data_IF_567654255594
#
_entry.id   IF_567654255594
#
_cell.length_a   1.000
_cell.length_b   1.000
_cell.length_c   1.000
_cell.angle_alpha   90.00
_cell.angle_beta   90.00
_cell.angle_gamma   90.00
#
_symmetry.space_group_name_H-M   'P 1'
#
loop_
_entity.id
_entity.type
_entity.pdbx_description
1 polymer ?
#
# COMPACT_ATOMS: atom_id res chain seq x y z
N UNK A 1 17.08 5.56 -11.30
CA UNK A 1 15.74 5.49 -10.88
C UNK A 1 14.75 4.80 -11.56
N UNK A 2 14.45 4.40 -12.13
CA UNK A 2 13.52 4.02 -13.44
C UNK A 2 13.47 2.55 -13.37
N UNK A 3 14.74 1.96 -13.48
CA UNK A 3 15.57 0.65 -13.56
C UNK A 3 15.62 -0.10 -12.59
N UNK A 4 15.94 0.89 -11.63
CA UNK A 4 16.00 0.13 -10.09
C UNK A 4 14.59 -0.02 -9.76
N UNK A 5 13.92 0.73 -9.63
CA UNK A 5 12.36 0.72 -8.93
C UNK A 5 12.07 -0.53 -9.41
N UNK A 6 11.68 -0.69 -11.08
CA UNK A 6 11.58 -1.72 -11.89
C UNK A 6 12.28 -3.36 -11.33
N UNK A 7 13.75 -3.11 -11.08
CA UNK A 7 14.43 -4.28 -10.68
C UNK A 7 13.70 -4.98 -9.17
N UNK A 8 13.47 -3.60 -8.33
CA UNK A 8 13.37 -4.09 -7.17
C UNK A 8 11.95 -4.65 -6.96
N UNK A 9 10.57 -4.02 -8.19
CA UNK A 9 9.54 -4.67 -8.20
C UNK A 9 9.70 -6.08 -8.35
N UNK A 10 10.10 -6.28 -9.27
CA UNK A 10 10.63 -7.51 -10.07
C UNK A 10 10.74 -8.81 -8.97
N UNK A 11 12.36 -8.37 -8.12
CA UNK A 11 12.36 -8.96 -7.21
C UNK A 11 11.63 -9.48 -5.75
N UNK A 12 10.81 -8.20 -5.83
CA UNK A 12 9.76 -8.35 -4.57
C UNK A 12 8.50 -9.61 -5.60
N UNK A 13 8.09 -9.51 -6.33
CA UNK A 13 6.85 -10.40 -7.35
C UNK A 13 7.56 -11.93 -7.10
N UNK A 14 8.88 -11.92 -7.89
CA UNK A 14 9.40 -13.41 -7.65
C UNK A 14 9.50 -14.08 -6.72
N UNK A 15 9.99 -13.32 -5.60
CA UNK A 15 10.04 -13.60 -4.40
C UNK A 15 9.01 -14.44 -3.79
N UNK A 16 7.94 -13.63 -4.10
CA UNK A 16 6.74 -13.66 -3.08
C UNK A 16 6.44 -14.81 -3.85
N UNK A 17 5.99 -14.76 -5.09
CA UNK A 17 5.29 -15.66 -5.66
C UNK A 17 5.96 -16.98 -6.42
N UNK A 18 7.30 -16.63 -6.92
CA UNK A 18 7.81 -17.82 -7.42
C UNK A 18 8.16 -18.62 -6.05
N UNK A 19 8.07 -18.65 -4.85
CA UNK A 19 9.08 -19.37 -3.79
C UNK A 19 7.60 -20.07 -3.18
N UNK A 20 6.05 -19.38 -3.26
CA UNK A 20 5.51 -19.96 -3.22
C UNK A 20 4.64 -21.45 -4.32
N UNK A 21 5.22 -20.79 -5.55
CA UNK A 21 5.32 -22.11 -6.68
C UNK A 21 6.09 -23.02 -6.39
N UNK A 22 7.39 -23.05 -5.68
CA UNK A 22 8.24 -23.72 -5.41
C UNK A 22 8.01 -24.77 -4.27
N UNK A 23 7.41 -24.23 -3.37
CA UNK A 23 6.87 -24.95 -1.99
C UNK A 23 5.62 -26.02 -2.21
N UNK A 24 4.95 -25.33 -3.11
CA UNK A 24 3.34 -26.30 -4.26
C UNK A 24 3.99 -27.32 -4.74
N UNK A 25 5.05 -26.86 -5.77
CA UNK A 25 5.93 -28.05 -6.43
C UNK A 25 6.37 -29.20 -5.52
N UNK A 26 7.14 -28.57 -4.75
CA UNK A 26 7.52 -29.59 -3.82
C UNK A 26 6.76 -30.85 -2.74
N UNK A 27 5.44 -29.75 -2.14
CA UNK A 27 5.13 -30.13 -1.10
C UNK A 27 4.42 -31.46 -2.34
N UNK A 28 3.61 -30.66 -3.30
CA UNK A 28 2.62 -32.03 -4.38
C UNK A 28 3.40 -33.13 -4.77
N UNK A 29 5.05 -32.96 -4.93
CA UNK A 29 6.05 -33.81 -5.26
C UNK A 29 5.89 -35.13 -4.28
N UNK A 30 6.31 -34.61 -2.68
CA UNK A 30 6.35 -35.43 -1.91
C UNK A 30 5.11 -36.03 -1.08
N UNK A 31 3.94 -34.91 -1.25
CA UNK A 31 2.90 -35.75 -0.19
C UNK A 31 1.82 -36.12 -1.45
N UNK A 32 1.98 -35.73 -2.69
CA UNK A 32 1.06 -36.08 -3.51
C UNK A 32 -0.04 -35.82 -3.82
N UNK A 33 -1.14 -36.76 -4.07
CA UNK A 33 -2.36 -36.49 -3.53
C UNK A 33 -3.23 -36.24 -2.38
N UNK A 34 -2.04 -36.08 -1.06
CA UNK A 34 -2.64 -36.01 -0.07
C UNK A 34 -2.00 -34.39 0.70
N UNK A 35 -1.50 -33.78 -0.74
CA UNK A 35 -0.86 -31.97 -0.73
C UNK A 35 -2.22 -31.37 -0.15
N UNK A 36 -1.78 -30.78 0.68
CA UNK A 36 -2.70 -29.39 1.26
C UNK A 36 -2.03 -27.94 1.10
N UNK A 37 -0.92 -28.02 0.48
CA UNK A 37 0.01 -26.93 -0.07
C UNK A 37 -1.37 -26.05 -1.14
N UNK A 38 -1.21 -24.75 -1.11
CA UNK A 38 -2.05 -24.35 -1.89
C UNK A 38 -1.15 -22.99 -2.27
N UNK A 39 -1.42 -22.50 -3.60
CA UNK A 39 -0.67 -22.00 -4.37
C UNK A 39 -1.09 -20.46 -3.96
N UNK A 40 -0.72 -18.93 -3.66
CA UNK A 40 -1.05 -18.05 -3.35
C UNK A 40 -2.40 -17.52 -4.13
N UNK A 41 -3.33 -17.32 -3.45
CA UNK A 41 -5.01 -17.21 -4.55
C UNK A 41 -5.13 -15.62 -4.61
N UNK A 42 -4.34 -14.46 -3.78
CA UNK A 42 -5.19 -13.66 -3.86
C UNK A 42 -3.64 -12.09 -3.67
N UNK A 43 -3.71 -11.05 -4.25
CA UNK A 43 -2.36 -10.28 -3.94
C UNK A 43 -2.14 -10.17 -2.64
N UNK A 44 -0.71 -10.13 -2.39
CA UNK A 44 -0.33 -9.82 -0.95
C UNK A 44 -0.43 -8.65 -0.28
N UNK A 45 -0.24 -8.16 -1.56
CA UNK A 45 -0.75 -6.81 -0.80
C UNK A 45 -2.35 -6.01 -0.64
N UNK A 46 -3.04 -7.06 -1.35
CA UNK A 46 -4.80 -6.67 -1.20
C UNK A 46 -5.00 -6.98 0.44
N UNK A 47 -4.25 -8.09 1.08
CA UNK A 47 -4.51 -7.98 2.41
C UNK A 47 -4.03 -7.22 3.30
N UNK A 48 -3.08 -6.32 2.72
CA UNK A 48 -2.04 -5.12 3.32
C UNK A 48 -3.19 -3.74 3.49
N UNK A 49 -3.76 -3.60 2.32
CA UNK A 49 -4.20 -2.30 1.99
C UNK A 49 -5.82 -2.50 2.74
N UNK A 50 -6.31 -3.57 3.52
CA UNK A 50 -7.23 -3.87 3.85
C UNK A 50 -7.21 -3.42 5.82
N UNK A 51 -6.04 -3.52 6.15
CA UNK A 51 -5.77 -2.95 7.00
C UNK A 51 -5.09 -1.54 7.35
N UNK A 52 -4.89 -1.15 6.30
CA UNK A 52 -4.49 0.60 5.83
C UNK A 52 -5.43 1.33 5.84
N UNK A 53 -6.92 0.83 5.97
CA UNK A 53 -7.77 2.33 6.23
C UNK A 53 -7.35 3.41 6.97
N UNK A 54 -7.07 4.60 7.14
CA UNK A 54 -6.61 5.83 7.52
C UNK A 54 -7.11 5.73 9.09
N UNK A 55 -6.08 5.72 9.93
CA UNK A 55 -6.46 5.50 11.27
C UNK A 55 -7.57 7.14 11.22
N UNK A 56 -8.96 6.76 12.61
CA UNK A 56 -9.85 7.85 13.13
C UNK A 56 -8.57 8.70 13.48
N UNK A 57 -7.97 8.79 14.10
CA UNK A 57 -6.94 9.77 14.39
C UNK A 57 -6.24 10.81 13.19
N UNK A 58 -5.52 9.56 12.15
CA UNK A 58 -5.23 10.48 11.36
C UNK A 58 -5.81 11.21 9.69
N UNK A 59 -6.82 10.62 10.28
CA UNK A 59 -8.47 11.22 9.00
C UNK A 59 -8.37 12.81 10.06
N UNK A 60 -8.63 12.38 11.20
CA UNK A 60 -8.86 14.05 12.14
C UNK A 60 -7.64 14.99 12.43
N UNK A 61 -6.76 14.40 12.40
CA UNK A 61 -5.40 15.33 11.88
C UNK A 61 -4.98 16.00 10.27
N UNK A 62 -5.88 14.96 9.28
CA UNK A 62 -6.24 16.05 7.86
C UNK A 62 -7.51 16.64 7.41
N UNK A 63 -8.34 16.21 8.61
CA UNK A 63 -8.93 17.32 8.48
C UNK A 63 -8.77 19.06 9.28
N UNK A 64 -7.72 18.91 10.21
CA UNK A 64 -7.67 20.06 11.23
C UNK A 64 -6.59 20.67 10.34
N UNK A 65 -5.83 19.91 9.43
CA UNK A 65 -4.98 20.54 8.96
C UNK A 65 -5.56 21.40 7.51
N UNK A 66 -6.37 20.63 7.15
CA UNK A 66 -7.19 21.23 5.81
C UNK A 66 -8.05 22.41 6.11
N UNK A 67 -8.87 22.76 7.56
CA UNK A 67 -9.46 23.88 7.90
C UNK A 67 -7.96 24.84 8.28
N UNK A 68 -6.95 24.52 8.89
CA UNK A 68 -5.94 25.41 9.06
C UNK A 68 -5.46 26.10 8.08
N UNK A 69 -4.86 25.37 6.60
CA UNK A 69 -5.17 25.83 5.91
C UNK A 69 -6.17 27.13 4.57
N UNK A 70 -6.88 26.45 5.52
CA UNK A 70 -8.67 27.55 4.75
C UNK A 70 -8.28 28.50 5.22
N UNK A 71 -8.45 28.69 6.49
CA UNK A 71 -8.06 29.78 6.95
C UNK A 71 -7.42 30.65 7.00
N UNK A 72 -5.57 30.40 7.13
CA UNK A 72 -4.79 30.99 6.01
C UNK A 72 -5.15 31.63 4.96
N UNK A 73 -5.71 30.67 3.96
CA UNK A 73 -6.22 31.40 2.67
C UNK A 73 -7.19 32.85 2.74
N UNK A 74 -7.88 32.34 3.60
CA UNK A 74 -8.67 33.51 3.69
C UNK A 74 -8.12 34.57 4.35
N UNK A 75 -6.74 34.74 5.32
CA UNK A 75 -6.38 35.96 5.70
C UNK A 75 -5.95 36.29 4.85
N UNK A 76 -4.97 35.74 4.04
CA UNK A 76 -4.20 36.45 3.08
C UNK A 76 -5.10 36.78 2.53
N UNK A 77 -5.70 36.05 1.80
CA UNK A 77 -7.55 37.23 0.68
C UNK A 77 -7.66 38.86 1.56
N UNK A 78 -8.19 38.39 2.69
CA UNK A 78 -8.56 39.69 3.54
C UNK A 78 -7.23 41.00 3.95
N UNK A 79 -6.24 40.46 4.27
CA UNK A 79 -5.10 41.30 3.64
C UNK A 79 -4.70 41.96 2.52
N UNK A 80 -4.61 40.87 1.80
CA UNK A 80 -4.55 41.63 0.12
C UNK A 80 -5.89 42.95 -0.26
N UNK A 81 -7.29 42.38 0.58
CA UNK A 81 -7.92 43.49 0.20
C UNK A 81 -7.89 44.64 1.14
N UNK A 82 -7.10 44.73 2.08
CA UNK A 82 -6.75 45.69 2.86
C UNK A 82 -5.65 46.46 2.61
N UNK A 83 -4.99 46.12 1.59
CA UNK A 83 -3.68 47.08 1.19
C UNK A 83 -4.42 47.37 0.07
N UNK A 84 -4.98 47.81 -0.91
CA UNK A 84 -5.73 48.52 -1.66
C UNK A 84 -6.38 49.54 -1.27
#
# INVERSE_FOLDING_TARGET
MKMAEQDNLQYTWWGSYGISALIVAIDRCFSGKKSKAEYIKEPILSKTFENDGLTEEEKQKQRELFVAKLQVMQTNFELSKKGQ
#
